data_IF_081305335297
#
_entry.id   IF_081305335297
#
_cell.length_a   1.000
_cell.length_b   1.000
_cell.length_c   1.000
_cell.angle_alpha   90.00
_cell.angle_beta   90.00
_cell.angle_gamma   90.00
#
_symmetry.space_group_name_H-M   'P 1'
#
loop_
_entity.id
_entity.type
_entity.pdbx_description
1 polymer ?
#
# COMPACT_ATOMS: atom_id res chain seq x y z
N UNK A 1 -70.43 -16.48 -16.15
CA UNK A 1 -69.27 -16.52 -15.01
C UNK A 1 -68.42 -17.92 -15.85
N UNK A 2 -67.59 -17.31 -16.84
CA UNK A 2 -66.80 -18.50 -17.49
C UNK A 2 -65.23 -17.79 -17.22
N UNK A 3 -64.61 -18.94 -16.46
CA UNK A 3 -62.74 -18.72 -15.96
C UNK A 3 -62.52 -19.48 -17.80
N UNK A 4 -61.64 -18.80 -18.46
CA UNK A 4 -60.52 -19.54 -19.19
C UNK A 4 -59.22 -20.01 -18.84
N UNK A 5 -58.68 -21.00 -18.18
CA UNK A 5 -57.01 -20.96 -17.43
C UNK A 5 -56.49 -21.27 -18.87
N UNK A 6 -55.47 -20.47 -18.33
CA UNK A 6 -53.81 -20.87 -19.58
C UNK A 6 -52.68 -21.10 -18.61
N UNK A 7 -52.17 -22.06 -18.97
CA UNK A 7 -50.62 -23.03 -18.81
C UNK A 7 -50.22 -22.69 -20.36
N UNK A 8 -48.83 -23.68 -19.81
CA UNK A 8 -47.67 -23.14 -19.35
C UNK A 8 -46.32 -22.94 -20.54
N UNK A 9 -46.60 -21.25 -21.12
CA UNK A 9 -45.01 -21.93 -21.87
C UNK A 9 -43.79 -21.32 -21.46
N UNK A 10 -44.39 -20.02 -20.23
CA UNK A 10 -42.88 -19.54 -19.42
C UNK A 10 -42.33 -20.08 -18.77
N UNK A 11 -42.73 -21.11 -18.30
CA UNK A 11 -42.24 -22.22 -16.85
C UNK A 11 -41.05 -23.06 -17.38
N UNK A 12 -40.94 -23.38 -18.90
CA UNK A 12 -39.56 -24.49 -19.41
C UNK A 12 -38.70 -23.61 -19.85
N UNK A 13 -38.71 -22.21 -20.10
CA UNK A 13 -37.45 -21.15 -20.91
C UNK A 13 -36.69 -20.69 -19.47
N UNK A 14 -36.94 -20.59 -18.51
CA UNK A 14 -36.93 -20.92 -17.22
C UNK A 14 -35.81 -21.79 -16.46
N UNK A 15 -36.29 -22.90 -16.98
CA UNK A 15 -35.91 -24.50 -16.71
C UNK A 15 -34.70 -24.72 -16.93
N UNK A 16 -34.63 -24.23 -18.57
CA UNK A 16 -33.89 -24.55 -19.46
C UNK A 16 -32.35 -23.26 -19.59
N UNK A 17 -32.45 -22.68 -19.39
CA UNK A 17 -31.53 -21.49 -18.88
C UNK A 17 -30.83 -21.98 -17.72
N UNK A 18 -31.61 -22.23 -16.86
CA UNK A 18 -30.54 -22.51 -15.51
C UNK A 18 -30.20 -23.75 -14.98
N UNK A 19 -30.37 -24.56 -16.31
CA UNK A 19 -29.61 -25.95 -16.98
C UNK A 19 -28.35 -25.72 -17.62
N UNK A 20 -28.47 -24.94 -18.33
CA UNK A 20 -27.25 -23.81 -19.10
C UNK A 20 -26.11 -23.84 -18.98
N UNK A 21 -26.96 -22.76 -17.36
CA UNK A 21 -25.65 -22.32 -16.82
C UNK A 21 -24.84 -23.47 -15.29
N UNK A 22 -25.99 -24.34 -15.22
CA UNK A 22 -24.88 -25.68 -13.93
C UNK A 22 -23.90 -26.58 -14.98
N UNK A 23 -24.43 -26.60 -15.81
CA UNK A 23 -23.11 -27.25 -17.14
C UNK A 23 -22.14 -26.46 -17.24
N UNK A 24 -21.86 -24.85 -17.73
CA UNK A 24 -21.01 -24.15 -17.43
C UNK A 24 -19.68 -24.16 -16.80
N UNK A 25 -20.80 -24.55 -15.48
CA UNK A 25 -20.09 -24.13 -14.20
C UNK A 25 -19.56 -25.62 -13.31
N UNK A 26 -19.90 -26.58 -14.33
CA UNK A 26 -19.26 -28.17 -13.68
C UNK A 26 -18.64 -28.52 -14.62
N UNK A 27 -18.19 -27.92 -16.06
CA UNK A 27 -17.49 -28.11 -16.86
C UNK A 27 -15.51 -27.69 -16.16
N UNK A 28 -14.71 -28.83 -15.77
CA UNK A 28 -13.73 -28.10 -15.64
C UNK A 28 -13.09 -27.52 -16.60
N UNK A 29 -11.81 -26.23 -16.25
CA UNK A 29 -11.43 -25.48 -17.20
C UNK A 29 -10.56 -27.01 -18.18
N UNK A 30 -10.46 -26.76 -19.51
CA UNK A 30 -9.98 -27.83 -20.31
C UNK A 30 -8.38 -26.95 -19.72
N UNK A 31 -7.67 -27.13 -19.43
CA UNK A 31 -6.48 -26.79 -18.73
C UNK A 31 -5.38 -27.16 -20.62
N UNK A 32 -5.67 -26.64 -20.99
CA UNK A 32 -4.40 -26.94 -21.99
C UNK A 32 -3.05 -27.48 -21.45
N UNK A 33 -3.23 -28.87 -21.61
CA UNK A 33 -1.68 -29.51 -21.08
C UNK A 33 -0.51 -28.72 -21.81
N UNK A 34 -0.12 -27.45 -21.26
CA UNK A 34 1.08 -27.07 -21.51
C UNK A 34 2.55 -27.66 -20.88
N UNK A 35 2.70 -29.27 -21.85
CA UNK A 35 4.25 -29.50 -21.53
C UNK A 35 4.78 -29.17 -20.23
N UNK A 36 4.95 -30.39 -19.21
CA UNK A 36 6.31 -30.55 -18.61
C UNK A 36 7.61 -29.82 -18.83
N UNK A 37 7.80 -28.64 -18.67
CA UNK A 37 9.75 -28.31 -19.12
C UNK A 37 10.43 -28.99 -17.99
N UNK A 38 10.96 -30.36 -18.39
CA UNK A 38 11.51 -30.59 -17.59
C UNK A 38 12.99 -29.95 -17.54
N UNK A 39 13.57 -30.31 -16.91
CA UNK A 39 15.44 -29.59 -16.84
C UNK A 39 15.37 -28.13 -17.27
N UNK A 40 14.82 -27.20 -17.16
CA UNK A 40 15.42 -25.62 -17.55
C UNK A 40 15.80 -24.93 -16.37
N UNK A 41 16.93 -24.71 -16.02
CA UNK A 41 17.57 -23.67 -14.83
C UNK A 41 16.73 -22.70 -14.79
N UNK A 42 16.64 -22.65 -12.94
CA UNK A 42 15.66 -22.00 -12.43
C UNK A 42 16.52 -20.54 -12.44
N UNK A 43 15.54 -19.59 -13.61
CA UNK A 43 16.08 -18.60 -13.63
C UNK A 43 15.97 -17.67 -12.71
N UNK A 44 16.47 -16.63 -12.24
CA UNK A 44 16.32 -15.39 -11.19
C UNK A 44 14.93 -14.98 -11.42
N UNK A 45 14.17 -14.77 -10.37
CA UNK A 45 12.81 -14.25 -10.83
C UNK A 45 12.91 -12.55 -11.28
N UNK A 46 14.17 -11.83 -11.36
CA UNK A 46 14.51 -11.01 -11.51
C UNK A 46 15.06 -10.42 -13.07
N UNK A 47 14.73 -11.82 -13.49
CA UNK A 47 15.24 -12.21 -15.44
C UNK A 47 13.99 -12.67 -15.81
N UNK A 48 12.88 -12.82 -15.09
CA UNK A 48 11.46 -13.12 -15.77
C UNK A 48 11.34 -12.10 -16.88
N UNK A 49 10.60 -12.51 -17.85
CA UNK A 49 10.20 -11.83 -19.23
C UNK A 49 8.95 -10.78 -18.39
N UNK A 50 8.81 -9.79 -18.51
CA UNK A 50 7.49 -9.01 -18.00
C UNK A 50 6.88 -8.62 -19.20
N UNK A 51 5.30 -9.01 -19.15
CA UNK A 51 4.24 -8.79 -20.34
C UNK A 51 3.65 -7.38 -20.21
N UNK A 52 3.68 -6.88 -19.05
CA UNK A 52 3.16 -5.73 -18.47
C UNK A 52 4.15 -4.30 -17.47
N UNK A 53 4.27 -3.40 -17.84
CA UNK A 53 4.93 -2.30 -17.03
C UNK A 53 3.36 -1.33 -16.88
N UNK A 54 3.67 -0.80 -15.47
CA UNK A 54 3.28 0.43 -15.27
C UNK A 54 3.86 1.66 -15.39
N UNK A 55 3.40 2.63 -15.64
CA UNK A 55 4.02 3.94 -16.13
C UNK A 55 2.93 4.83 -16.05
N UNK A 56 3.79 6.35 -15.09
CA UNK A 56 2.64 7.09 -14.57
C UNK A 56 1.74 7.82 -16.27
N UNK A 57 0.48 8.19 -16.08
CA UNK A 57 -0.30 8.20 -17.48
C UNK A 57 -0.03 9.51 -17.58
N UNK A 58 0.60 9.66 -18.85
CA UNK A 58 0.37 11.28 -19.76
C UNK A 58 -1.23 11.85 -19.34
N UNK A 59 -1.89 11.73 -19.09
CA UNK A 59 -3.00 13.10 -18.89
C UNK A 59 -2.71 13.58 -17.82
N UNK A 60 -2.29 13.22 -16.68
CA UNK A 60 -1.86 14.17 -15.68
C UNK A 60 -0.33 14.57 -15.42
N UNK A 61 0.40 14.25 -16.70
CA UNK A 61 2.09 14.50 -16.80
C UNK A 61 1.83 15.58 -17.54
N UNK A 62 0.92 15.54 -18.71
CA UNK A 62 0.72 16.77 -19.77
C UNK A 62 -0.17 17.68 -19.60
N UNK A 63 -1.04 17.68 -18.67
CA UNK A 63 -2.53 17.72 -19.06
C UNK A 63 -2.41 19.59 -18.99
N UNK A 64 -3.18 19.88 -19.99
CA UNK A 64 -3.42 21.46 -19.92
C UNK A 64 -4.49 21.55 -17.97
N UNK A 65 -3.33 22.20 -17.29
CA UNK A 65 -4.49 22.43 -15.82
C UNK A 65 -5.81 23.57 -16.17
N UNK A 66 -6.61 23.47 -16.00
CA UNK A 66 -7.89 24.10 -16.03
C UNK A 66 -7.31 25.42 -15.23
N UNK A 67 -7.19 26.19 -15.74
CA UNK A 67 -7.00 27.52 -14.94
C UNK A 67 -7.61 27.49 -13.27
N UNK A 68 -6.86 28.10 -12.44
CA UNK A 68 -7.66 27.41 -10.92
C UNK A 68 -8.74 28.70 -10.98
N UNK A 69 -10.12 28.54 -10.47
CA UNK A 69 -10.21 30.07 -10.17
C UNK A 69 -10.16 30.81 -9.50
N UNK A 70 -10.37 32.30 -10.31
CA UNK A 70 -9.99 34.02 -8.82
C UNK A 70 -10.12 33.51 -7.63
N UNK A 71 -11.50 33.01 -7.25
CA UNK A 71 -11.97 32.93 -5.61
C UNK A 71 -12.27 31.48 -5.71
N UNK A 72 -11.94 31.18 -4.03
CA UNK A 72 -12.38 29.78 -3.55
C UNK A 72 -13.50 30.07 -2.57
N UNK A 73 -13.99 28.27 -2.86
CA UNK A 73 -15.00 27.96 -1.78
C UNK A 73 -15.00 28.15 -0.42
N UNK A 74 -13.83 28.39 0.31
CA UNK A 74 -13.17 28.19 1.76
C UNK A 74 -11.67 27.84 1.58
N UNK A 75 -11.54 27.43 2.72
CA UNK A 75 -10.53 26.71 3.29
C UNK A 75 -10.30 24.99 3.55
N UNK A 76 -10.15 24.21 3.32
CA UNK A 76 -9.58 22.96 4.23
C UNK A 76 -8.28 22.31 4.32
N UNK A 77 -8.63 22.42 6.04
CA UNK A 77 -7.68 21.40 6.47
C UNK A 77 -7.84 19.61 6.07
N UNK A 78 -6.42 18.86 5.76
CA UNK A 78 -7.31 17.48 6.00
C UNK A 78 -6.06 17.23 7.26
N UNK A 79 -6.98 16.69 8.10
CA UNK A 79 -6.88 15.82 9.28
C UNK A 79 -6.59 14.33 9.07
N UNK A 80 -5.12 14.01 8.66
CA UNK A 80 -4.45 13.11 8.44
C UNK A 80 -3.88 12.10 9.89
N UNK A 81 -4.18 10.80 9.89
CA UNK A 81 -4.15 9.55 10.87
C UNK A 81 -3.66 8.55 10.62
N UNK A 82 -2.44 7.79 11.72
CA UNK A 82 -2.24 6.24 11.43
C UNK A 82 -0.63 6.78 11.10
N UNK A 83 -0.30 5.78 11.25
CA UNK A 83 1.74 5.95 9.97
C UNK A 83 1.66 7.13 8.95
N UNK A 84 2.98 7.19 8.84
CA UNK A 84 3.13 7.83 7.61
C UNK A 84 2.60 7.70 6.47
N UNK A 85 2.50 6.69 5.58
CA UNK A 85 1.89 6.20 4.57
C UNK A 85 0.50 6.30 4.27
N UNK A 86 -0.01 6.33 5.50
CA UNK A 86 -1.68 6.56 5.22
C UNK A 86 -1.81 8.04 5.06
N UNK A 87 -1.29 8.41 6.44
CA UNK A 87 -1.35 10.22 6.24
C UNK A 87 -0.94 10.68 4.92
N UNK A 88 -0.01 9.84 3.83
CA UNK A 88 0.57 10.69 2.92
C UNK A 88 -0.97 10.48 1.78
N UNK A 89 -1.60 9.00 2.45
CA UNK A 89 -2.26 9.08 1.11
C UNK A 89 -3.81 9.83 1.55
N UNK A 90 -4.19 9.85 2.49
CA UNK A 90 -4.79 11.21 3.38
C UNK A 90 -4.93 11.79 2.67
N UNK A 91 -3.44 12.92 2.73
CA UNK A 91 -3.12 14.09 2.33
C UNK A 91 -3.96 13.91 1.06
N UNK A 92 -2.72 13.34 -0.22
CA UNK A 92 -3.03 13.35 -1.50
C UNK A 92 -4.10 13.28 -1.76
N UNK A 93 -5.44 12.19 -1.02
CA UNK A 93 -6.40 12.27 -1.30
C UNK A 93 -7.44 13.56 -0.96
N UNK A 94 -6.76 14.62 -0.18
CA UNK A 94 -7.41 15.84 0.36
C UNK A 94 -7.30 17.07 -0.20
N UNK A 95 -6.17 17.07 -0.84
CA UNK A 95 -5.93 17.71 -2.36
C UNK A 95 -6.74 17.43 -3.41
N UNK A 96 -6.82 15.97 -3.66
CA UNK A 96 -7.96 16.36 -5.25
C UNK A 96 -9.34 16.62 -4.48
N UNK A 97 -9.58 16.67 -3.58
CA UNK A 97 -10.66 16.82 -2.81
C UNK A 97 -10.75 18.51 -2.63
N UNK A 98 -9.82 19.14 -2.31
CA UNK A 98 -9.94 20.78 -2.09
C UNK A 98 -9.81 21.11 -3.75
N UNK A 99 -9.12 20.80 -4.80
CA UNK A 99 -9.03 21.01 -5.96
C UNK A 99 -10.74 20.35 -6.60
N UNK A 100 -11.58 19.56 -6.00
CA UNK A 100 -12.54 19.05 -6.49
C UNK A 100 -13.89 19.86 -6.06
N UNK A 101 -13.84 20.56 -4.93
CA UNK A 101 -14.62 21.84 -4.46
C UNK A 101 -14.18 22.75 -4.35
N UNK A 102 -13.03 23.58 -5.50
CA UNK A 102 -12.87 24.42 -5.36
C UNK A 102 -12.48 25.37 -4.22
N UNK A 103 -11.48 24.97 -3.51
CA UNK A 103 -11.17 25.18 -1.70
C UNK A 103 -9.29 25.72 -1.99
N UNK A 104 -9.01 26.65 -1.23
CA UNK A 104 -7.79 26.33 -0.68
C UNK A 104 -7.25 25.43 0.08
N UNK A 105 -6.64 25.02 0.03
CA UNK A 105 -5.87 23.85 1.35
C UNK A 105 -4.85 24.63 1.81
N UNK A 106 -5.52 24.09 3.06
CA UNK A 106 -4.36 24.20 4.29
C UNK A 106 -3.20 23.12 4.39
N UNK A 107 -2.26 23.47 5.00
CA UNK A 107 -1.43 22.37 5.64
C UNK A 107 -1.51 21.79 6.35
N UNK A 108 -1.39 20.35 6.12
CA UNK A 108 -2.16 19.06 7.31
C UNK A 108 -1.53 19.10 8.64
N UNK A 109 -2.39 19.24 9.80
CA UNK A 109 -1.56 18.86 10.82
C UNK A 109 -1.09 17.57 11.00
N UNK A 110 -0.40 16.79 10.94
CA UNK A 110 -0.19 15.41 11.53
C UNK A 110 -0.61 15.52 13.37
N UNK A 111 -1.60 14.15 13.20
CA UNK A 111 -2.43 14.67 15.12
C UNK A 111 -1.19 13.16 15.79
N UNK A 112 -0.63 13.74 16.54
CA UNK A 112 -0.05 13.20 17.26
C UNK A 112 -0.59 11.35 17.73
N UNK A 113 -0.40 10.46 16.76
CA UNK A 113 -0.63 9.25 17.33
C UNK A 113 -0.36 8.61 18.29
N UNK A 114 -0.79 8.25 19.22
CA UNK A 114 -0.48 7.93 20.83
C UNK A 114 -0.11 6.25 20.40
N UNK A 115 -0.66 5.81 19.81
CA UNK A 115 -0.20 4.22 19.27
C UNK A 115 1.44 4.19 18.91
N UNK A 116 1.65 5.33 17.93
CA UNK A 116 2.84 5.73 17.26
C UNK A 116 4.10 6.37 18.54
N UNK A 117 3.26 6.31 19.50
CA UNK A 117 4.16 7.79 20.17
C UNK A 117 4.98 8.86 19.63
N UNK A 118 4.60 9.14 18.23
CA UNK A 118 5.00 10.13 17.39
C UNK A 118 4.59 11.99 17.78
N UNK A 119 5.56 12.51 17.05
CA UNK A 119 5.76 13.68 17.59
C UNK A 119 5.79 15.08 16.61
N UNK A 120 6.15 14.32 15.47
CA UNK A 120 6.31 14.93 14.43
C UNK A 120 5.64 15.40 13.29
N UNK A 121 5.65 16.99 13.10
CA UNK A 121 4.88 17.38 12.08
C UNK A 121 4.85 16.65 10.42
N UNK A 122 4.17 17.81 9.60
CA UNK A 122 4.18 17.48 8.25
C UNK A 122 5.90 18.22 7.73
N UNK A 123 5.89 19.41 8.20
CA UNK A 123 7.00 20.31 8.32
C UNK A 123 8.43 19.34 8.45
N UNK A 124 8.68 18.56 9.57
CA UNK A 124 9.69 17.68 9.70
C UNK A 124 10.08 16.57 9.06
N UNK A 125 8.49 16.10 8.39
CA UNK A 125 9.13 14.73 7.40
C UNK A 125 8.77 15.29 5.71
N UNK A 126 7.90 16.57 5.29
CA UNK A 126 8.35 17.23 3.80
C UNK A 126 8.68 18.34 4.06
N UNK A 127 9.35 18.38 2.71
CA UNK A 127 9.59 20.19 2.32
C UNK A 127 8.68 20.70 1.95
N UNK A 128 8.17 21.90 2.95
CA UNK A 128 6.51 22.74 2.61
C UNK A 128 6.89 23.60 1.51
N UNK A 129 8.13 23.89 1.22
CA UNK A 129 7.85 25.33 0.33
C UNK A 129 7.70 24.57 -1.06
N UNK A 130 8.92 23.30 -1.41
CA UNK A 130 8.57 22.58 -2.57
C UNK A 130 7.24 22.07 -3.09
N UNK A 131 6.68 21.68 -2.12
CA UNK A 131 5.27 21.34 -2.01
C UNK A 131 4.51 22.46 -2.65
N UNK A 132 4.10 23.11 -1.99
CA UNK A 132 3.17 24.49 -2.59
C UNK A 132 3.84 25.26 -4.15
N UNK A 133 5.35 24.84 -4.03
CA UNK A 133 5.88 25.34 -5.12
C UNK A 133 5.12 23.89 -7.03
N UNK A 134 5.23 23.03 -6.29
CA UNK A 134 4.99 21.87 -7.12
C UNK A 134 3.83 22.09 -7.34
N UNK A 135 2.68 22.30 -6.16
CA UNK A 135 1.19 22.21 -6.48
C UNK A 135 0.55 23.40 -6.88
N UNK A 136 1.62 24.33 -7.34
CA UNK A 136 1.23 25.88 -8.22
C UNK A 136 0.03 25.63 -9.46
N UNK A 137 -0.72 26.09 -9.72
CA UNK A 137 -1.90 25.34 -11.08
C UNK A 137 -2.59 24.65 -10.46
N UNK A 138 -2.30 23.42 -9.67
CA UNK A 138 -3.01 22.08 -9.28
C UNK A 138 -4.18 22.56 -8.09
N UNK A 139 -3.71 23.45 -7.20
CA UNK A 139 -4.58 23.59 -6.04
C UNK A 139 -3.75 24.99 -5.30
N UNK A 140 -4.62 25.95 -4.79
CA UNK A 140 -4.43 26.96 -4.20
C UNK A 140 -3.64 26.40 -3.14
N UNK A 141 -2.45 26.25 -2.21
CA UNK A 141 -1.92 25.79 -0.82
C UNK A 141 -1.86 27.56 0.23
N UNK A 142 -2.36 27.27 1.53
CA UNK A 142 -1.67 28.32 2.10
C UNK A 142 -0.62 27.71 3.33
N UNK A 143 0.33 28.30 3.88
CA UNK A 143 1.06 27.55 5.53
C UNK A 143 0.27 27.71 6.56
N UNK A 144 -0.47 29.31 6.41
CA UNK A 144 -1.52 29.50 7.74
C UNK A 144 -2.26 30.52 7.23
N UNK A 145 -3.47 30.55 7.97
CA UNK A 145 -4.70 31.17 7.46
C UNK A 145 -4.70 32.49 7.38
N UNK A 146 -5.66 33.20 6.88
CA UNK A 146 -5.68 34.85 6.99
C UNK A 146 -5.90 34.88 8.55
N UNK A 147 -5.32 35.95 8.53
CA UNK A 147 -5.79 36.40 10.50
C UNK A 147 -7.24 36.71 10.76
N UNK A 148 -8.31 36.65 9.58
CA UNK A 148 -9.39 36.62 9.90
C UNK A 148 -10.24 35.78 9.81
N UNK A 149 -9.81 34.48 9.29
CA UNK A 149 -9.91 33.28 9.64
C UNK A 149 -9.55 32.26 10.65
N UNK A 150 -7.89 32.38 10.93
CA UNK A 150 -6.95 31.66 11.72
C UNK A 150 -7.51 31.92 13.38
N UNK A 151 -8.63 32.76 13.90
CA UNK A 151 -8.96 32.85 14.79
C UNK A 151 -10.11 31.78 15.03
N UNK A 152 -10.67 31.31 14.45
CA UNK A 152 -11.39 29.59 14.52
C UNK A 152 -11.13 28.24 14.62
N UNK A 153 -10.78 27.62 15.07
CA UNK A 153 -10.60 25.99 14.63
C UNK A 153 -11.81 25.67 13.64
N UNK A 154 -11.18 24.90 12.82
CA UNK A 154 -12.55 24.38 11.61
C UNK A 154 -13.28 23.74 12.08
N UNK A 155 -14.59 23.76 11.34
CA UNK A 155 -15.73 22.92 11.79
C UNK A 155 -15.56 21.60 10.50
N UNK A 156 -15.12 20.60 11.93
CA UNK A 156 -14.88 19.23 11.65
C UNK A 156 -16.07 18.62 10.71
N UNK A 157 -15.97 17.90 9.56
CA UNK A 157 -17.14 17.43 8.73
C UNK A 157 -16.97 15.78 8.43
N UNK A 158 -17.74 14.94 9.05
CA UNK A 158 -17.66 13.30 9.20
C UNK A 158 -17.93 13.43 7.76
N UNK A 159 -16.80 12.49 7.06
CA UNK A 159 -17.05 12.02 5.67
C UNK A 159 -16.97 10.48 5.87
N UNK A 160 -17.03 9.79 7.26
CA UNK A 160 -17.88 8.40 7.32
C UNK A 160 -18.82 7.88 7.16
N UNK A 161 -18.59 6.92 5.40
CA UNK A 161 -19.97 6.48 5.48
C UNK A 161 -19.62 4.83 5.52
N UNK A 162 -21.13 4.82 6.49
CA UNK A 162 -21.36 3.24 7.03
C UNK A 162 -21.63 2.30 5.48
N UNK A 163 -22.55 3.18 4.73
CA UNK A 163 -22.82 1.89 3.13
C UNK A 163 -22.96 2.80 1.87
N UNK A 164 -22.06 2.45 0.86
CA UNK A 164 -21.74 2.91 -0.01
C UNK A 164 -20.80 3.87 -0.63
N UNK A 165 -20.57 4.43 -1.59
CA UNK A 165 -19.30 5.48 -2.13
C UNK A 165 -19.74 7.31 -1.58
N UNK A 166 -19.07 8.26 -0.86
CA UNK A 166 -18.51 8.61 -0.76
C UNK A 166 -18.23 10.20 -2.19
N UNK A 167 -19.99 10.97 -2.01
CA UNK A 167 -19.37 11.93 -2.63
C UNK A 167 -19.73 13.68 -2.22
N UNK A 168 -18.22 14.13 -2.44
CA UNK A 168 -18.00 14.97 -1.89
C UNK A 168 -18.69 16.34 -2.11
N UNK A 169 -18.90 16.19 -3.55
CA UNK A 169 -19.88 17.61 -3.90
C UNK A 169 -21.27 17.75 -3.40
N UNK A 170 -21.51 16.39 -3.17
CA UNK A 170 -22.96 16.82 -2.21
C UNK A 170 -22.93 16.66 -0.52
N UNK A 171 -21.90 16.08 -0.12
CA UNK A 171 -21.78 15.72 1.36
C UNK A 171 -21.27 16.95 1.90
N UNK A 172 -20.02 17.36 1.42
CA UNK A 172 -18.72 18.53 1.64
C UNK A 172 -19.01 19.92 1.50
N UNK A 173 -19.45 20.22 0.17
CA UNK A 173 -19.37 21.40 -0.02
C UNK A 173 -20.16 22.08 0.33
N UNK A 174 -21.76 21.59 0.45
CA UNK A 174 -22.57 22.87 1.45
C UNK A 174 -21.87 22.96 2.75
N UNK A 175 -21.27 22.21 3.41
CA UNK A 175 -20.60 22.72 5.09
C UNK A 175 -19.23 23.91 4.71
N UNK A 176 -18.78 23.31 3.29
CA UNK A 176 -17.60 24.60 3.08
C UNK A 176 -18.19 25.80 2.76
N UNK A 177 -19.36 25.80 2.20
CA UNK A 177 -19.92 27.08 1.49
C UNK A 177 -20.55 27.93 2.91
N UNK A 178 -21.11 27.07 3.83
CA UNK A 178 -21.66 27.41 5.19
C UNK A 178 -20.27 28.47 6.59
N UNK A 179 -19.26 27.01 6.38
CA UNK A 179 -18.50 27.47 7.55
C UNK A 179 -17.05 28.54 6.85
N UNK A 180 -17.09 28.15 5.68
CA UNK A 180 -15.78 28.46 5.32
C UNK A 180 -14.39 28.23 5.28
N UNK A 181 -14.20 27.44 6.48
CA UNK A 181 -13.26 26.59 6.73
C UNK A 181 -13.90 25.61 7.50
N UNK A 182 -13.32 24.18 6.79
CA UNK A 182 -13.51 23.27 7.35
C UNK A 182 -12.48 22.56 7.60
N UNK A 183 -12.71 21.09 8.53
CA UNK A 183 -11.81 19.69 8.11
C UNK A 183 -12.14 18.61 8.10
N UNK A 184 -11.36 17.55 6.89
CA UNK A 184 -11.90 16.83 6.84
C UNK A 184 -11.18 15.68 6.88
N UNK A 185 -11.22 13.99 7.02
CA UNK A 185 -10.60 13.28 6.70
C UNK A 185 -10.93 12.19 5.79
N UNK A 186 -10.03 12.10 4.46
CA UNK A 186 -10.84 11.58 3.18
C UNK A 186 -11.37 10.18 3.84
N UNK A 187 -12.34 9.99 3.10
CA UNK A 187 -13.49 8.52 3.13
C UNK A 187 -12.44 7.68 2.00
N UNK A 188 -12.75 6.13 2.85
CA UNK A 188 -12.01 5.11 1.98
C UNK A 188 -12.92 4.95 0.74
N UNK A 189 -14.25 5.19 0.80
CA UNK A 189 -14.56 4.65 0.36
C UNK A 189 -15.61 6.04 -1.17
N UNK A 190 -14.59 7.04 -1.17
CA UNK A 190 -14.55 8.06 -2.69
C UNK A 190 -15.28 7.48 -3.56
N UNK A 191 -15.90 8.83 -3.68
CA UNK A 191 -16.32 8.20 -5.54
C UNK A 191 -15.34 9.00 -6.74
N UNK A 192 -14.48 8.78 -6.80
CA UNK A 192 -13.32 9.11 -7.52
C UNK A 192 -13.81 8.74 -8.95
N UNK A 193 -14.59 7.97 -9.50
CA UNK A 193 -15.31 7.38 -10.91
C UNK A 193 -15.78 9.12 -11.03
N UNK A 194 -16.34 9.83 -10.25
CA UNK A 194 -17.08 11.30 -10.34
C UNK A 194 -16.42 12.52 -10.75
N UNK A 195 -14.85 12.30 -10.30
CA UNK A 195 -13.83 12.92 -10.20
C UNK A 195 -13.54 13.95 -11.86
N UNK A 196 -13.44 14.80 -11.39
CA UNK A 196 -12.73 15.34 -12.65
C UNK A 196 -11.42 15.61 -13.24
N UNK A 197 -10.57 15.31 -14.38
CA UNK A 197 -9.66 15.24 -14.74
C UNK A 197 -8.23 16.09 -14.01
N UNK A 198 -8.79 17.06 -13.60
CA UNK A 198 -8.19 18.10 -12.87
C UNK A 198 -7.85 18.01 -11.10
N UNK A 199 -9.02 17.57 -10.60
CA UNK A 199 -9.09 16.92 -9.72
C UNK A 199 -8.25 15.80 -9.60
N UNK A 200 -8.75 14.49 -10.06
CA UNK A 200 -7.30 13.59 -10.15
C UNK A 200 -6.09 14.11 -10.48
N UNK A 201 -5.50 14.66 -11.41
CA UNK A 201 -4.53 15.27 -11.57
C UNK A 201 -3.60 16.22 -10.53
N UNK A 202 -4.35 17.12 -9.57
CA UNK A 202 -4.25 17.46 -8.52
C UNK A 202 -3.53 16.51 -7.54
N UNK A 203 -4.57 14.95 -7.39
CA UNK A 203 -4.21 14.17 -6.43
C UNK A 203 -2.40 13.27 -6.83
N UNK A 204 -2.56 12.88 -8.18
CA UNK A 204 -1.31 12.41 -8.64
C UNK A 204 -0.18 13.19 -8.91
N UNK A 205 -0.03 14.55 -8.27
CA UNK A 205 0.87 15.41 -8.51
C UNK A 205 1.07 15.79 -7.24
N UNK A 206 0.67 15.83 -6.43
CA UNK A 206 0.43 15.65 -4.74
C UNK A 206 1.33 14.84 -4.19
N UNK A 207 1.23 13.31 -4.37
CA UNK A 207 1.40 12.38 -4.30
C UNK A 207 2.19 11.92 -4.84
N UNK A 208 3.03 12.25 -6.01
CA UNK A 208 4.02 11.35 -7.19
C UNK A 208 5.20 12.42 -7.49
N UNK A 209 5.02 13.51 -7.26
CA UNK A 209 5.51 14.88 -7.91
C UNK A 209 6.10 16.18 -6.81
N UNK A 210 5.08 16.43 -6.24
CA UNK A 210 5.05 17.46 -5.01
C UNK A 210 5.81 17.29 -3.47
N UNK A 211 5.35 15.75 -3.06
CA UNK A 211 5.33 15.59 -1.71
C UNK A 211 7.36 14.91 -1.70
N UNK A 212 7.96 15.52 -1.43
CA UNK A 212 9.29 15.13 -1.29
C UNK A 212 9.79 15.41 0.24
N UNK A 213 10.76 14.75 0.73
CA UNK A 213 11.24 14.91 2.22
C UNK A 213 11.72 16.50 2.32
N UNK A 214 12.07 16.27 3.54
CA UNK A 214 12.70 17.66 4.37
C UNK A 214 14.19 17.65 4.07
N UNK A 215 14.63 18.39 3.43
CA UNK A 215 16.12 18.76 2.91
C UNK A 215 16.83 18.01 3.89
N UNK A 216 16.79 18.25 5.42
CA UNK A 216 17.58 17.62 6.35
C UNK A 216 17.55 15.72 6.42
N UNK A 217 16.22 15.38 6.50
CA UNK A 217 15.80 13.90 6.26
C UNK A 217 16.08 13.34 5.03
N UNK A 218 15.92 14.12 3.90
CA UNK A 218 16.51 13.58 2.48
C UNK A 218 17.97 13.78 2.49
N UNK A 219 18.82 14.47 3.24
CA UNK A 219 20.58 14.68 3.36
C UNK A 219 20.49 12.77 3.75
N UNK A 220 19.98 12.46 5.14
CA UNK A 220 20.25 11.34 6.09
C UNK A 220 20.10 10.54 5.53
N UNK A 221 18.79 10.51 4.48
CA UNK A 221 18.17 9.29 3.82
C UNK A 221 19.24 8.88 2.46
N UNK A 222 20.13 9.91 1.75
CA UNK A 222 20.55 9.79 0.74
C UNK A 222 21.95 9.32 1.28
N UNK A 223 22.31 9.39 2.85
CA UNK A 223 23.60 9.46 3.33
C UNK A 223 23.58 7.19 3.81
N UNK A 224 22.38 7.09 4.05
CA UNK A 224 21.84 5.74 4.44
C UNK A 224 21.94 4.47 3.76
N UNK A 225 21.34 5.39 2.72
CA UNK A 225 21.38 4.99 1.19
C UNK A 225 22.61 4.38 0.46
N UNK A 226 23.03 5.47 0.60
CA UNK A 226 24.78 5.60 0.05
C UNK A 226 25.99 4.48 0.67
N UNK A 227 25.57 4.24 2.04
CA UNK A 227 26.07 3.06 3.01
C UNK A 227 25.86 1.87 3.28
N UNK A 228 24.78 1.15 1.84
CA UNK A 228 24.51 0.17 1.96
C UNK A 228 25.09 -0.25 0.67
N UNK A 229 25.66 -1.43 0.50
CA UNK A 229 26.79 -1.95 -0.21
C UNK A 229 25.47 -2.43 -1.86
N UNK A 230 26.11 -1.74 -2.75
CA UNK A 230 25.40 -2.47 -4.16
C UNK A 230 25.75 -3.32 -5.17
N UNK A 231 24.31 -4.17 -5.75
CA UNK A 231 23.52 -4.05 -6.01
C UNK A 231 22.93 -4.59 -4.15
N UNK A 232 21.67 -3.96 -4.01
CA UNK A 232 20.73 -4.68 -3.03
C UNK A 232 19.11 -5.03 -3.17
N UNK A 233 18.78 -5.72 -2.02
CA UNK A 233 17.95 -5.68 -2.46
C UNK A 233 16.94 -4.81 -0.81
N UNK A 234 15.74 -4.45 -0.89
CA UNK A 234 15.05 -3.58 -0.42
C UNK A 234 14.13 -4.55 0.07
N UNK A 235 14.05 -5.10 1.52
CA UNK A 235 13.08 -6.49 1.87
C UNK A 235 11.90 -5.49 3.49
N UNK A 236 10.86 -5.27 3.04
CA UNK A 236 9.77 -4.90 4.11
C UNK A 236 9.28 -5.75 4.56
N UNK A 237 9.75 -6.40 5.83
CA UNK A 237 9.19 -7.38 6.48
C UNK A 237 8.39 -6.84 7.43
N UNK A 238 7.17 -7.21 7.81
CA UNK A 238 6.24 -6.58 8.57
C UNK A 238 5.69 -8.27 9.65
N UNK A 239 6.52 -8.70 10.36
CA UNK A 239 6.63 -9.46 11.21
C UNK A 239 6.71 -9.37 12.86
N UNK A 240 5.93 -8.14 13.22
CA UNK A 240 6.25 -7.54 14.26
C UNK A 240 4.80 -7.75 15.11
N UNK A 241 5.14 -7.74 16.80
CA UNK A 241 3.89 -7.93 17.24
C UNK A 241 2.35 -7.63 16.64
N UNK A 242 2.17 -5.82 16.49
CA UNK A 242 1.26 -4.92 16.09
C UNK A 242 0.49 -5.91 15.10
N UNK A 243 1.29 -6.00 14.31
CA UNK A 243 1.13 -6.60 12.96
C UNK A 243 0.14 -8.10 13.53
N UNK A 244 0.67 -8.88 13.83
CA UNK A 244 0.27 -10.59 14.42
C UNK A 244 -0.97 -10.22 15.22
N UNK A 245 -1.16 -9.43 16.42
CA UNK A 245 -2.19 -9.35 16.84
C UNK A 245 -3.24 -8.32 16.15
N UNK A 246 -2.61 -7.44 15.27
CA UNK A 246 -4.13 -6.82 14.25
C UNK A 246 -4.84 -7.68 13.13
N UNK A 247 -3.70 -8.75 13.37
CA UNK A 247 -3.85 -9.80 12.37
C UNK A 247 -4.95 -11.03 12.64
N UNK A 248 -4.82 -10.98 14.28
CA UNK A 248 -5.56 -12.22 14.65
C UNK A 248 -4.88 -13.68 14.76
N UNK A 249 -3.53 -13.59 14.12
CA UNK A 249 -3.36 -14.76 13.35
C UNK A 249 -2.47 -15.84 14.65
N UNK A 250 -2.56 -17.08 14.61
CA UNK A 250 -2.05 -17.76 15.54
C UNK A 250 -0.95 -18.48 14.58
N UNK A 251 0.44 -18.75 15.61
CA UNK A 251 1.52 -19.15 15.05
C UNK A 251 2.05 -20.08 16.05
N UNK A 252 2.46 -21.50 15.73
CA UNK A 252 3.43 -22.22 16.49
C UNK A 252 4.73 -21.97 16.87
N UNK A 253 5.67 -22.30 17.63
CA UNK A 253 7.11 -22.42 17.71
C UNK A 253 7.57 -20.93 18.15
N UNK A 254 6.82 -19.91 17.93
CA UNK A 254 7.17 -18.58 18.06
C UNK A 254 8.02 -18.63 19.89
N UNK A 255 9.16 -17.96 19.89
CA UNK A 255 9.78 -17.70 21.18
C UNK A 255 8.71 -16.99 22.24
N UNK A 256 9.10 -17.48 23.51
CA UNK A 256 8.44 -16.88 24.78
C UNK A 256 8.12 -15.27 24.70
N UNK A 257 9.52 -14.63 24.41
CA UNK A 257 9.12 -13.62 24.42
C UNK A 257 8.38 -12.65 22.92
N UNK A 258 8.59 -13.29 22.10
CA UNK A 258 7.49 -13.11 21.10
C UNK A 258 6.03 -13.01 21.42
N UNK A 259 5.89 -14.03 21.96
CA UNK A 259 4.31 -14.68 22.56
C UNK A 259 4.25 -13.24 23.28
N UNK A 260 5.01 -12.98 24.22
CA UNK A 260 4.12 -11.93 25.31
C UNK A 260 4.14 -10.60 24.64
N UNK A 261 5.52 -10.48 23.68
CA UNK A 261 5.07 -9.44 22.96
C UNK A 261 3.70 -9.19 22.25
N UNK A 262 3.50 -10.26 21.55
CA UNK A 262 2.17 -10.18 20.64
C UNK A 262 0.97 -10.11 21.73
N UNK A 263 1.07 -10.90 22.81
CA UNK A 263 0.03 -10.81 23.79
C UNK A 263 -0.42 -9.44 24.54
N UNK A 264 0.48 -8.42 24.95
CA UNK A 264 0.70 -7.40 24.92
C UNK A 264 -0.40 -6.00 24.05
N UNK A 265 0.39 -6.72 22.72
CA UNK A 265 0.03 -5.71 21.76
C UNK A 265 -1.37 -6.30 21.21
N UNK A 266 -2.30 -7.02 21.99
CA UNK A 266 -4.16 -7.52 21.49
C UNK A 266 -4.55 -6.62 22.07
N UNK A 267 -4.52 -5.96 22.39
CA UNK A 267 -5.82 -5.17 23.06
C UNK A 267 -6.85 -5.85 23.17
N UNK A 268 -8.21 -5.76 23.06
CA UNK A 268 -8.96 -6.29 22.74
C UNK A 268 -9.36 -8.01 21.87
N UNK A 269 -8.11 -8.05 20.67
CA UNK A 269 -8.01 -8.92 19.16
C UNK A 269 -7.98 -9.89 19.85
N UNK A 270 -8.71 -11.08 20.09
CA UNK A 270 -8.18 -12.19 20.75
C UNK A 270 -7.98 -13.25 19.13
N UNK A 271 -7.01 -14.08 19.08
CA UNK A 271 -6.05 -14.60 18.25
C UNK A 271 -7.58 -15.61 17.30
N UNK A 272 -7.92 -15.99 16.25
CA UNK A 272 -8.45 -16.94 15.92
C UNK A 272 -7.92 -18.27 16.00
N UNK A 273 -8.37 -19.41 16.65
CA UNK A 273 -8.02 -20.86 16.54
C UNK A 273 -8.64 -21.83 15.77
N UNK A 274 -8.02 -22.87 16.22
CA UNK A 274 -8.57 -24.11 15.36
C UNK A 274 -8.78 -23.99 14.32
N UNK A 275 -9.52 -24.59 13.17
CA UNK A 275 -9.94 -24.04 11.89
C UNK A 275 -9.90 -22.80 11.70
N UNK A 276 -10.52 -22.02 12.47
CA UNK A 276 -11.22 -20.51 11.89
C UNK A 276 -9.07 -19.98 11.39
N UNK A 277 -8.55 -20.14 12.37
CA UNK A 277 -7.17 -19.70 12.44
C UNK A 277 -6.49 -20.56 11.27
N UNK A 278 -7.02 -21.32 10.55
CA UNK A 278 -6.55 -21.94 9.06
C UNK A 278 -7.24 -21.76 8.47
N UNK A 279 -8.65 -21.45 8.29
CA UNK A 279 -9.09 -20.70 7.22
C UNK A 279 -8.77 -19.08 6.80
N UNK A 280 -8.56 -18.67 8.10
CA UNK A 280 -7.92 -17.22 8.35
C UNK A 280 -6.39 -17.21 7.30
N UNK A 281 -5.49 -17.70 7.91
CA UNK A 281 -3.89 -18.08 7.20
C UNK A 281 -4.01 -18.55 5.34
N UNK A 282 -5.50 -19.06 5.21
CA UNK A 282 -5.74 -19.93 3.65
C UNK A 282 -5.98 -18.79 3.25
N UNK A 283 -6.52 -17.63 3.71
CA UNK A 283 -7.34 -16.37 2.96
C UNK A 283 -5.65 -15.35 2.97
N UNK A 284 -4.94 -15.91 2.71
CA UNK A 284 -3.41 -15.03 3.06
C UNK A 284 -3.68 -13.75 4.06
N UNK A 285 -4.15 -13.80 5.29
CA UNK A 285 -4.40 -12.52 5.92
C UNK A 285 -3.62 -12.40 7.08
N UNK A 286 -2.65 -13.82 7.61
CA UNK A 286 -1.94 -13.63 8.30
C UNK A 286 -0.42 -13.43 7.94
N UNK A 287 0.63 -12.78 8.36
CA UNK A 287 2.04 -12.34 7.40
C UNK A 287 2.81 -13.58 7.62
N UNK A 288 4.14 -13.09 6.34
CA UNK A 288 5.17 -14.26 6.69
C UNK A 288 5.40 -14.81 8.17
N UNK A 289 6.10 -15.27 8.17
CA UNK A 289 7.61 -15.45 9.92
C UNK A 289 8.76 -15.12 8.32
N UNK A 290 9.84 -14.55 9.33
CA UNK A 290 11.02 -14.30 8.50
C UNK A 290 11.62 -15.56 8.05
N UNK A 291 11.11 -17.20 8.96
CA UNK A 291 11.63 -18.23 8.33
C UNK A 291 10.95 -18.52 7.03
N UNK A 292 9.56 -18.49 7.19
CA UNK A 292 9.20 -18.42 6.06
C UNK A 292 9.41 -17.32 4.66
N UNK A 293 9.74 -16.53 5.23
CA UNK A 293 9.90 -15.18 3.77
C UNK A 293 11.30 -15.53 3.02
N UNK A 294 12.18 -16.36 4.20
CA UNK A 294 13.30 -16.91 3.96
C UNK A 294 13.44 -18.11 2.76
N UNK A 295 12.56 -19.25 2.84
CA UNK A 295 12.24 -19.98 2.09
C UNK A 295 11.45 -19.58 1.14
N UNK A 296 10.77 -18.56 0.55
CA UNK A 296 9.75 -18.04 -0.16
C UNK A 296 11.33 -17.38 -1.14
N UNK A 297 12.18 -16.27 -0.62
CA UNK A 297 13.03 -15.80 -1.31
C UNK A 297 14.02 -17.18 -1.64
N UNK A 298 14.66 -18.08 -1.21
CA UNK A 298 15.20 -19.28 -2.06
C UNK A 298 14.44 -19.65 -2.82
N UNK A 299 13.09 -20.10 -2.92
CA UNK A 299 12.53 -20.31 -4.24
C UNK A 299 12.54 -19.73 -5.35
N UNK A 300 12.66 -18.41 -5.23
CA UNK A 300 12.83 -17.23 -6.23
C UNK A 300 14.27 -17.04 -6.67
N UNK A 301 15.07 -18.44 -6.37
CA UNK A 301 16.55 -18.30 -6.61
C UNK A 301 17.23 -17.17 -6.34
N UNK A 302 16.74 -16.42 -5.02
CA UNK A 302 17.59 -14.96 -4.84
C UNK A 302 18.81 -15.40 -3.87
N UNK A 303 19.42 -15.02 -4.20
CA UNK A 303 21.00 -15.68 -4.20
C UNK A 303 21.29 -15.34 -2.20
N UNK A 304 21.92 -16.35 -1.44
CA UNK A 304 22.17 -16.18 -0.45
C UNK A 304 23.20 -15.10 0.08
N UNK A 305 23.80 -14.78 -0.36
CA UNK A 305 24.81 -13.54 -0.54
C UNK A 305 24.55 -12.08 -1.29
N UNK A 306 23.20 -12.29 -0.84
CA UNK A 306 22.36 -10.95 -1.44
C UNK A 306 22.64 -9.55 -0.33
N UNK A 307 23.12 -8.52 -0.30
CA UNK A 307 22.53 -7.24 0.11
C UNK A 307 21.33 -7.26 0.62
N UNK A 308 21.18 -7.28 1.60
CA UNK A 308 19.53 -6.78 1.88
C UNK A 308 19.73 -5.85 2.95
N UNK A 309 18.63 -4.81 2.67
CA UNK A 309 18.64 -3.83 3.60
C UNK A 309 16.90 -4.26 3.67
N UNK A 310 17.20 -3.70 5.31
CA UNK A 310 15.59 -4.67 6.32
C UNK A 310 15.06 -3.21 6.41
N UNK A 311 13.73 -2.82 5.60
CA UNK A 311 12.53 -2.10 6.21
C UNK A 311 11.77 -2.74 7.37
N UNK A 312 11.89 -2.92 7.99
CA UNK A 312 11.08 -3.21 9.23
C UNK A 312 11.54 -2.23 10.46
N UNK A 313 10.12 -1.59 11.56
CA UNK A 313 10.37 -1.47 12.56
C UNK A 313 11.02 -2.01 13.41
N UNK A 314 11.36 -1.44 15.00
CA UNK A 314 12.20 -1.74 15.70
C UNK A 314 11.71 -2.77 16.96
N UNK A 315 10.26 -3.69 16.53
CA UNK A 315 9.27 -4.60 17.23
C UNK A 315 9.74 -5.79 16.06
N UNK A 316 10.48 -6.29 15.23
CA UNK A 316 10.44 -7.19 14.44
C UNK A 316 10.93 -8.65 15.09
N UNK A 317 10.42 -9.60 14.85
CA UNK A 317 10.39 -10.85 15.76
C UNK A 317 10.67 -12.23 14.93
N UNK A 318 11.60 -12.90 15.43
CA UNK A 318 11.95 -14.36 14.85
C UNK A 318 12.86 -14.14 13.78
N UNK A 319 14.05 -12.75 14.07
CA UNK A 319 14.91 -12.67 12.88
C UNK A 319 15.64 -13.48 12.41
N UNK A 320 15.88 -14.41 13.27
CA UNK A 320 17.23 -15.65 13.49
C UNK A 320 16.43 -16.26 12.14
N UNK A 321 15.18 -16.55 11.53
CA UNK A 321 14.99 -17.31 10.77
C UNK A 321 15.38 -16.85 9.10
N UNK A 322 15.46 -15.75 9.05
CA UNK A 322 16.11 -14.84 7.69
C UNK A 322 17.50 -14.46 8.21
N UNK A 323 18.16 -14.40 8.98
CA UNK A 323 19.25 -14.50 9.29
C UNK A 323 20.15 -15.49 9.09
N UNK A 324 20.20 -16.80 8.94
CA UNK A 324 20.29 -18.36 9.00
C UNK A 324 20.60 -18.45 7.64
N UNK A 325 19.81 -17.35 6.70
CA UNK A 325 20.25 -17.74 5.37
C UNK A 325 20.54 -17.13 4.34
N UNK A 326 20.26 -15.57 5.11
CA UNK A 326 20.58 -14.43 4.66
C UNK A 326 21.81 -13.65 5.71
N UNK A 327 22.97 -13.61 4.85
CA UNK A 327 24.02 -13.25 6.42
C UNK A 327 24.04 -11.77 6.13
N UNK A 328 24.07 -11.09 5.20
CA UNK A 328 24.26 -10.05 4.31
C UNK A 328 23.00 -8.93 4.79
N UNK A 329 22.72 -8.79 6.10
CA UNK A 329 21.68 -8.02 6.33
C UNK A 329 21.95 -6.31 6.44
N UNK A 330 21.72 -5.43 6.38
CA UNK A 330 21.39 -4.20 6.73
C UNK A 330 20.03 -3.14 7.16
N UNK A 331 20.55 -2.68 8.34
CA UNK A 331 19.16 -2.08 8.99
C UNK A 331 19.98 -0.78 9.13
N UNK A 332 18.08 0.06 9.56
CA UNK A 332 18.51 1.60 10.16
C UNK A 332 19.84 1.91 10.80
N UNK A 333 19.44 0.83 12.01
CA UNK A 333 20.10 0.72 13.33
C UNK A 333 21.44 0.53 13.00
N UNK A 334 21.71 -0.13 11.96
CA UNK A 334 23.35 -0.64 11.83
C UNK A 334 23.78 0.49 10.83
N UNK A 335 23.88 1.57 10.61
CA UNK A 335 24.04 2.24 9.51
C UNK A 335 24.31 3.71 9.98
N UNK A 336 23.11 3.84 10.75
CA UNK A 336 23.15 5.16 11.39
C UNK A 336 23.83 5.31 12.94
N UNK A 337 24.59 6.41 12.79
CA UNK A 337 24.66 7.23 14.47
C UNK A 337 23.55 6.78 15.71
N UNK A 338 24.16 6.37 16.54
CA UNK A 338 23.51 5.92 18.04
C UNK A 338 22.45 7.53 18.35
N UNK A 339 22.90 8.87 18.19
CA UNK A 339 22.50 9.78 18.56
C UNK A 339 21.39 10.10 17.30
N UNK A 340 21.98 9.89 15.92
CA UNK A 340 20.78 10.06 15.05
C UNK A 340 19.74 9.69 14.97
N UNK A 341 19.53 7.96 15.44
CA UNK A 341 18.62 7.24 15.38
C UNK A 341 18.19 7.34 16.59
N UNK A 342 18.17 7.59 17.97
CA UNK A 342 17.60 8.15 19.09
C UNK A 342 16.88 9.28 18.59
N UNK A 343 17.09 9.76 18.13
CA UNK A 343 16.94 11.71 17.89
C UNK A 343 15.62 11.82 17.29
N UNK A 344 15.35 10.39 15.85
CA UNK A 344 14.45 10.24 15.39
C UNK A 344 12.87 9.66 15.38
N UNK A 345 12.47 10.49 15.30
CA UNK A 345 10.61 9.75 15.45
C UNK A 345 9.96 8.90 14.52
N UNK A 346 9.59 8.16 14.73
CA UNK A 346 8.55 6.78 13.71
C UNK A 346 8.48 7.34 12.63
N UNK A 347 8.18 8.44 12.00
CA UNK A 347 7.27 8.58 10.79
C UNK A 347 9.03 9.15 10.36
N UNK A 348 9.77 9.80 10.74
CA UNK A 348 11.14 10.18 10.15
C UNK A 348 12.07 9.03 9.69
N UNK A 349 11.44 7.62 11.24
CA UNK A 349 12.38 6.29 10.11
C UNK A 349 11.79 6.07 9.63
N UNK A 350 10.54 5.73 9.85
CA UNK A 350 9.89 5.21 7.95
C UNK A 350 9.98 6.04 6.95
N UNK A 351 10.36 7.39 7.25
CA UNK A 351 10.71 7.92 5.94
C UNK A 351 11.85 7.61 5.26
N UNK A 352 12.69 7.00 5.71
CA UNK A 352 14.19 6.80 5.55
C UNK A 352 13.94 5.36 5.31
N UNK A 353 12.89 4.34 5.71
CA UNK A 353 12.84 3.13 5.15
C UNK A 353 12.19 3.66 3.61
N UNK A 354 11.01 4.32 3.60
CA UNK A 354 10.75 4.72 2.33
C UNK A 354 11.74 5.06 0.95
N UNK A 355 12.04 5.99 1.76
CA UNK A 355 13.27 6.59 0.07
C UNK A 355 14.41 5.57 0.18
N UNK A 356 14.60 4.56 0.43
CA UNK A 356 15.85 3.35 0.25
C UNK A 356 15.38 2.85 -0.43
N UNK A 357 13.83 2.08 0.11
CA UNK A 357 13.14 1.42 -0.79
C UNK A 357 12.83 1.51 -2.19
N UNK A 358 12.57 3.11 -2.38
CA UNK A 358 12.19 3.68 -3.68
C UNK A 358 13.37 3.76 -4.43
N UNK A 359 14.74 3.90 -4.02
CA UNK A 359 16.10 3.84 -4.73
C UNK A 359 16.94 2.58 -4.71
N UNK A 360 16.35 1.45 -3.96
CA UNK A 360 16.78 0.35 -4.33
C UNK A 360 16.80 -0.85 -5.51
N UNK A 361 17.82 -1.57 -5.69
CA UNK A 361 17.79 -2.05 -7.38
C UNK A 361 16.84 -3.12 -7.20
N UNK A 362 16.41 -3.66 -6.51
CA UNK A 362 14.91 -4.50 -6.30
C UNK A 362 14.51 -4.40 -5.05
N UNK A 363 13.06 -4.54 -4.80
CA UNK A 363 11.96 -4.52 -3.71
C UNK A 363 11.53 -5.45 -3.18
N UNK A 364 11.26 -6.40 -2.54
CA UNK A 364 10.27 -7.56 -2.40
C UNK A 364 9.27 -7.01 -0.80
N UNK A 365 8.31 -6.98 -0.62
CA UNK A 365 7.60 -6.84 0.86
C UNK A 365 6.91 -8.37 0.83
N UNK A 366 6.57 -8.71 2.42
CA UNK A 366 5.70 -9.76 2.57
C UNK A 366 4.69 -9.66 3.10
N UNK A 367 4.11 -8.13 3.14
CA UNK A 367 2.58 -7.85 3.53
C UNK A 367 2.41 -6.59 2.50
N UNK A 368 1.80 -6.97 2.05
CA UNK A 368 0.89 -5.40 0.98
C UNK A 368 0.04 -4.65 2.12
N UNK A 369 0.86 -3.28 2.22
CA UNK A 369 0.31 -2.24 2.86
C UNK A 369 0.28 -0.56 2.51
N UNK A 370 0.38 0.22 3.11
CA UNK A 370 0.34 1.18 2.45
C UNK A 370 1.55 1.66 2.43
N UNK A 371 2.79 1.37 3.13
CA UNK A 371 4.50 1.21 2.46
C UNK A 371 4.76 0.92 0.85
N UNK A 372 3.71 -0.46 1.13
CA UNK A 372 4.14 -1.13 -0.08
C UNK A 372 3.03 -0.46 -1.43
N UNK A 373 2.43 0.19 -1.35
CA UNK A 373 1.13 0.83 -2.33
C UNK A 373 2.16 1.37 -2.49
N UNK A 374 2.85 2.92 -1.82
CA UNK A 374 3.46 4.18 -2.55
C UNK A 374 5.03 3.89 -2.68
N UNK A 375 5.64 2.76 -2.34
CA UNK A 375 7.16 2.19 -3.06
C UNK A 375 6.71 1.48 -4.37
N UNK A 376 6.03 1.09 -4.52
CA UNK A 376 5.72 0.40 -6.08
C UNK A 376 5.53 1.53 -7.18
N UNK A 377 4.37 2.53 -6.73
CA UNK A 377 4.18 3.44 -7.36
C UNK A 377 5.18 4.29 -7.64
N UNK A 378 6.22 4.99 -6.47
CA UNK A 378 7.20 5.44 -6.94
C UNK A 378 8.16 5.12 -7.56
N UNK A 379 8.34 3.82 -7.33
CA UNK A 379 9.28 2.72 -8.25
C UNK A 379 9.15 2.80 -10.03
N UNK A 380 7.30 2.09 -10.14
CA UNK A 380 7.06 2.60 -11.25
C UNK A 380 6.97 3.79 -11.76
N UNK A 381 6.99 4.90 -11.06
CA UNK A 381 7.44 6.35 -11.53
C UNK A 381 8.15 6.47 -12.47
N UNK A 382 9.85 5.61 -11.14
CA UNK A 382 11.18 5.77 -11.36
C UNK A 382 11.72 5.19 -12.72
N UNK A 383 11.00 4.29 -13.28
CA UNK A 383 11.07 3.20 -14.33
C UNK A 383 11.50 2.20 -13.87
N UNK A 384 11.34 1.71 -12.53
CA UNK A 384 12.03 0.50 -11.55
C UNK A 384 10.96 -0.56 -11.17
N UNK A 385 11.48 -1.32 -12.00
CA UNK A 385 10.52 -2.82 -12.23
C UNK A 385 10.69 -4.27 -11.99
N UNK A 386 11.80 -3.94 -10.71
CA UNK A 386 12.39 -5.24 -10.11
C UNK A 386 11.45 -5.14 -8.56
N UNK A 387 10.34 -5.28 -8.47
CA UNK A 387 8.77 -4.83 -7.25
C UNK A 387 7.84 -6.09 -7.74
N UNK A 388 8.45 -6.86 -6.30
CA UNK A 388 7.54 -8.34 -5.70
C UNK A 388 6.78 -8.42 -4.31
N UNK A 389 5.83 -8.98 -4.68
CA UNK A 389 4.85 -9.16 -3.46
C UNK A 389 5.06 -10.63 -2.71
N UNK A 390 5.39 -10.52 -1.94
CA UNK A 390 5.41 -12.53 -1.34
C UNK A 390 3.81 -12.57 -1.18
N UNK A 391 3.42 -14.02 -2.00
CA UNK A 391 1.95 -14.19 -2.00
C UNK A 391 1.58 -15.15 -0.52
N UNK A 392 1.50 -14.36 0.13
CA UNK A 392 1.05 -15.42 2.07
C UNK A 392 -0.19 -16.18 1.29
N UNK A 393 -1.20 -16.08 0.49
CA UNK A 393 -1.95 -16.95 0.13
C UNK A 393 -1.68 -18.42 -0.25
N UNK A 394 -0.72 -18.11 -1.86
CA UNK A 394 0.23 -19.36 -2.12
C UNK A 394 0.80 -19.61 -1.40
N UNK A 395 1.81 -19.13 0.08
CA UNK A 395 2.09 -19.94 0.80
C UNK A 395 1.40 -20.82 1.76
N UNK A 396 0.53 -20.50 2.14
CA UNK A 396 -0.71 -21.26 3.27
C UNK A 396 -0.93 -22.07 2.42
N UNK A 397 -1.65 -22.00 1.36
CA UNK A 397 -2.21 -23.20 0.53
C UNK A 397 -1.31 -24.07 0.00
N UNK A 398 -0.23 -23.60 -0.36
CA UNK A 398 0.24 -24.67 -0.94
C UNK A 398 1.21 -25.50 0.46
N UNK A 399 1.34 -24.77 1.06
CA UNK A 399 1.73 -25.59 2.59
C UNK A 399 0.31 -26.68 2.90
N UNK A 400 -0.46 -25.85 3.10
CA UNK A 400 -1.66 -26.56 3.25
C UNK A 400 -1.98 -28.28 2.82
N UNK A 401 -1.62 -28.14 1.74
CA UNK A 401 -1.43 -29.46 0.63
C UNK A 401 -0.90 -30.36 1.26
N UNK A 402 0.05 -29.90 1.83
CA UNK A 402 1.42 -30.83 2.21
C UNK A 402 2.45 -30.69 1.19
N UNK A 403 2.76 -29.94 0.13
CA UNK A 403 3.92 -29.61 -0.24
C UNK A 403 4.96 -28.89 0.60
N UNK A 404 5.99 -30.29 0.50
CA UNK A 404 7.63 -29.46 0.99
C UNK A 404 8.85 -29.46 0.27
N UNK A 405 9.80 -28.99 0.41
CA UNK A 405 11.33 -29.13 -0.34
C UNK A 405 11.02 -28.83 -1.05
N UNK A 406 11.46 -29.17 -2.60
CA UNK A 406 12.05 -29.05 -3.88
C UNK A 406 10.42 -28.74 -4.14
N UNK A 407 9.54 -29.45 -4.05
CA UNK A 407 7.79 -29.17 -4.68
C UNK A 407 7.19 -28.08 -4.44
N UNK A 408 7.29 -27.94 -3.03
CA UNK A 408 6.99 -26.25 -2.56
C UNK A 408 7.56 -25.56 -2.94
N UNK A 409 9.23 -25.62 -3.15
CA UNK A 409 10.03 -24.06 -3.44
C UNK A 409 9.85 -24.06 -5.46
N UNK A 410 9.33 -25.42 -6.17
CA UNK A 410 9.22 -24.76 -7.56
C UNK A 410 7.47 -24.71 -7.61
N UNK A 411 6.54 -24.95 -6.75
CA UNK A 411 4.90 -24.57 -6.59
C UNK A 411 4.80 -22.90 -6.38
N UNK A 412 5.84 -22.48 -5.60
CA UNK A 412 6.30 -21.16 -5.02
C UNK A 412 6.60 -20.08 -5.70
N UNK A 413 7.98 -20.70 -6.66
CA UNK A 413 8.58 -20.06 -7.65
C UNK A 413 7.58 -19.76 -9.42
N UNK A 414 6.48 -20.98 -9.18
CA UNK A 414 5.33 -20.85 -9.87
C UNK A 414 4.74 -19.50 -9.72
N UNK A 415 4.20 -19.55 -8.68
CA UNK A 415 3.08 -18.13 -8.61
C UNK A 415 3.30 -17.29 -8.28
N UNK A 416 4.96 -16.34 -7.83
CA UNK A 416 5.12 -15.33 -7.85
C UNK A 416 5.41 -15.23 -9.57
N UNK A 417 6.34 -16.22 -9.98
CA UNK A 417 6.39 -15.75 -11.26
C UNK A 417 5.67 -14.95 -12.07
N UNK A 418 4.46 -15.86 -12.13
CA UNK A 418 2.66 -15.61 -12.99
C UNK A 418 2.83 -13.98 -12.25
N UNK A 419 2.45 -13.64 -11.20
CA UNK A 419 2.25 -11.99 -10.53
C UNK A 419 3.59 -11.19 -10.75
N UNK A 420 4.88 -11.11 -11.06
CA UNK A 420 6.09 -10.81 -11.21
C UNK A 420 5.56 -10.66 -13.05
N UNK A 421 5.21 -11.62 -14.12
CA UNK A 421 5.33 -11.63 -15.20
C UNK A 421 3.88 -11.05 -15.88
N UNK A 422 3.29 -10.65 -14.76
CA UNK A 422 1.77 -10.12 -15.55
C UNK A 422 1.74 -8.76 -14.51
N UNK A 423 2.93 -8.14 -14.28
CA UNK A 423 2.83 -7.03 -12.91
C UNK A 423 1.67 -6.55 -12.09
N UNK A 424 0.91 -7.99 -12.17
CA UNK A 424 -0.78 -8.09 -11.64
C UNK A 424 -0.41 -7.67 -9.78
N UNK A 425 0.73 -7.85 -9.19
CA UNK A 425 1.14 -8.21 -7.77
C UNK A 425 0.83 -6.42 -7.18
N UNK A 426 0.76 -5.32 -8.39
CA UNK A 426 1.11 -3.53 -8.13
C UNK A 426 -0.07 -2.72 -8.45
N UNK A 427 -1.26 -3.43 -8.40
CA UNK A 427 -2.18 -2.62 -8.43
C UNK A 427 -1.99 -0.81 -7.98
N UNK A 428 -1.89 -0.27 -8.72
CA UNK A 428 -1.03 0.70 -8.30
C UNK A 428 -2.67 1.79 -8.75
N UNK A 429 -2.22 3.42 -8.12
CA UNK A 429 -3.75 4.31 -8.53
C UNK A 429 -3.69 4.62 -9.51
N UNK A 430 -4.98 5.17 -9.81
CA UNK A 430 -5.70 5.84 -11.08
C UNK A 430 -4.81 6.68 -11.84
N UNK A 431 -3.54 7.41 -11.09
CA UNK A 431 -2.33 8.10 -11.56
C UNK A 431 -1.48 7.05 -12.56
N UNK A 432 -1.59 5.65 -12.75
CA UNK A 432 -0.43 4.77 -13.47
C UNK A 432 -1.67 4.23 -14.52
N UNK A 433 -0.70 3.91 -15.94
CA UNK A 433 -1.28 3.49 -16.92
C UNK A 433 -0.66 1.88 -17.13
N UNK A 434 -1.22 1.41 -17.55
CA UNK A 434 -0.52 -0.18 -17.95
C UNK A 434 0.01 -0.24 -19.55
N UNK A 435 0.71 -0.88 -19.75
CA UNK A 435 1.40 -0.67 -21.02
C UNK A 435 1.91 -1.79 -21.53
N UNK A 436 1.88 -2.60 -22.33
CA UNK A 436 2.34 -4.07 -22.67
C UNK A 436 3.39 -4.00 -23.24
N UNK A 437 4.61 -4.61 -22.94
CA UNK A 437 5.63 -4.73 -23.60
C UNK A 437 5.82 -5.86 -24.46
#
# INVERSE_FOLDING_TARGET
MFVFSVKPFFSLLLVTLSLFFLLVLLSPPSFLSQNLISGGEVVDIWNVRRLVEWRPCNWWLQGHQTALPLETNGYIRVDCYGGLNQMRRDFCDGVGIARLLNATLVLPKFEVASYWNETSGFADVYDVDYFIQHMNGFVKVVKELPPEVASKEPVRVDCSKRKGQFDYVESVLPSLLEHKYISITPAMSQRRDRYPLYAKASLCQACFKALRLSRTLEMKASELLDAIPKPFLSLHLRFEPDMVAYSQCEYTGLSPASMKAIEAAQMERKPWTGDLARVWRLRGKCPLTPNETALVLQSLSIPPTTNIYLAAGDGLMEIEGLTETYANIFTKSSLLSREDFTNMHGNTKAALDYYVSINSDSYVATYFGNMDKMVAAMRAFKGLYKTLFLSRRGFAELTSKGLRGKELMAALWKVHRDDFAMGRGSALPECFCEFKL
#
